data_IF_857721356098
#
_entry.id   IF_857721356098
#
_cell.length_a   1.000
_cell.length_b   1.000
_cell.length_c   1.000
_cell.angle_alpha   90.00
_cell.angle_beta   90.00
_cell.angle_gamma   90.00
#
_symmetry.space_group_name_H-M   'P 1'
#
loop_
_entity.id
_entity.type
_entity.pdbx_description
1 polymer ?
#
# COMPACT_ATOMS: atom_id res chain seq x y z
N UNK A 1 2.68 -13.60 21.97
CA UNK A 1 2.70 -14.15 20.27
C UNK A 1 2.66 -13.09 19.38
N UNK A 2 3.52 -13.21 18.62
CA UNK A 2 3.34 -12.37 17.43
C UNK A 2 2.56 -13.35 15.90
N UNK A 3 1.89 -12.47 15.87
CA UNK A 3 0.62 -12.97 14.98
C UNK A 3 1.71 -12.58 13.64
N UNK A 4 1.66 -13.81 12.39
CA UNK A 4 2.28 -13.69 11.67
C UNK A 4 1.15 -13.00 10.14
N UNK A 5 2.01 -12.20 9.62
CA UNK A 5 1.03 -11.76 8.50
C UNK A 5 1.27 -12.67 7.47
N UNK A 6 -0.02 -13.10 6.69
CA UNK A 6 0.61 -14.20 5.54
C UNK A 6 -0.49 -13.37 4.47
N UNK A 7 -0.68 -12.16 4.62
CA UNK A 7 -1.68 -11.61 3.51
C UNK A 7 -0.61 -11.37 2.21
N UNK A 8 -0.70 -10.91 1.06
CA UNK A 8 -0.37 -10.98 -0.06
C UNK A 8 0.45 -9.97 -0.18
N UNK A 9 1.88 -8.72 -0.19
CA UNK A 9 2.12 -7.48 -0.81
C UNK A 9 2.44 -7.46 -2.05
N UNK A 10 2.08 -6.13 -2.47
CA UNK A 10 2.99 -5.88 -4.05
C UNK A 10 3.58 -4.55 -3.76
N UNK A 11 4.30 -4.78 -4.40
CA UNK A 11 5.54 -4.01 -4.98
C UNK A 11 5.41 -3.33 -6.27
N UNK A 12 4.93 -2.17 -6.60
CA UNK A 12 5.38 -2.10 -7.56
C UNK A 12 6.03 -0.84 -8.66
N UNK A 13 6.89 -0.80 -8.77
CA UNK A 13 8.13 0.42 -9.15
C UNK A 13 8.39 -0.16 -10.51
N UNK A 14 8.72 0.55 -11.53
CA UNK A 14 9.58 0.26 -12.60
C UNK A 14 11.20 0.05 -12.64
N UNK A 15 11.51 1.14 -10.86
CA UNK A 15 13.18 0.90 -10.78
C UNK A 15 13.09 -0.39 -9.84
N UNK A 16 13.69 -1.14 -10.60
CA UNK A 16 14.14 -2.87 -10.43
C UNK A 16 14.77 -2.73 -9.27
N UNK A 17 15.57 -1.73 -8.66
CA UNK A 17 16.90 -1.59 -7.60
C UNK A 17 15.49 -1.14 -6.57
N UNK A 18 14.81 -0.09 -6.80
CA UNK A 18 13.86 0.54 -5.60
C UNK A 18 13.32 -1.32 -4.79
N UNK A 19 12.32 -2.35 -6.04
CA UNK A 19 11.75 -3.44 -6.19
C UNK A 19 12.95 -3.90 -5.08
N UNK A 20 13.70 -4.86 -5.26
CA UNK A 20 14.48 -5.46 -4.97
C UNK A 20 14.56 -5.11 -3.36
N UNK A 21 15.13 -3.42 -3.27
CA UNK A 21 15.84 -3.19 -2.19
C UNK A 21 14.20 -2.98 -0.95
N UNK A 22 13.59 -2.70 -1.51
CA UNK A 22 12.35 -2.31 -0.44
C UNK A 22 12.08 -3.91 0.00
N UNK A 23 12.18 -5.18 -1.43
CA UNK A 23 11.57 -6.43 -0.90
C UNK A 23 12.56 -6.78 0.43
N UNK A 24 13.71 -6.76 0.25
CA UNK A 24 14.56 -7.44 1.07
C UNK A 24 14.50 -6.13 2.73
N UNK A 25 13.64 -5.08 2.85
CA UNK A 25 13.56 -4.87 4.32
C UNK A 25 12.25 -5.20 4.83
N UNK A 26 11.15 -5.51 3.44
CA UNK A 26 10.39 -6.03 4.13
C UNK A 26 10.33 -7.55 4.77
N UNK A 27 11.38 -8.39 4.15
CA UNK A 27 11.47 -9.55 4.37
C UNK A 27 12.38 -9.55 5.57
N UNK A 28 13.50 -8.87 5.79
CA UNK A 28 14.00 -8.43 7.20
C UNK A 28 13.17 -8.22 8.48
N UNK A 29 11.99 -7.72 8.08
CA UNK A 29 10.90 -7.25 8.72
C UNK A 29 9.83 -8.68 9.08
N UNK A 30 10.08 -9.80 8.40
CA UNK A 30 9.23 -10.83 8.32
C UNK A 30 8.02 -10.81 7.49
N UNK A 31 7.99 -9.94 6.49
CA UNK A 31 6.99 -10.16 5.33
C UNK A 31 7.32 -10.67 4.42
N UNK A 32 6.64 -12.26 4.17
CA UNK A 32 7.13 -13.24 3.27
C UNK A 32 6.47 -13.08 1.74
N UNK A 33 5.34 -12.82 1.74
CA UNK A 33 4.40 -13.44 1.12
C UNK A 33 4.08 -11.82 0.26
N UNK A 34 5.58 -11.36 -0.52
CA UNK A 34 5.77 -9.75 -1.28
C UNK A 34 6.34 -10.67 -2.84
N UNK A 35 4.81 -9.77 -3.73
CA UNK A 35 5.32 -10.19 -4.94
C UNK A 35 5.70 -8.71 -5.93
N UNK A 36 6.38 -9.04 -6.50
CA UNK A 36 7.11 -7.85 -7.31
C UNK A 36 6.97 -7.25 -8.68
N UNK A 37 6.33 -6.53 -8.94
CA UNK A 37 6.20 -6.17 -10.58
C UNK A 37 6.64 -4.88 -11.04
N UNK A 38 7.14 -4.81 -12.00
CA UNK A 38 8.12 -3.86 -12.47
C UNK A 38 7.06 -2.31 -13.56
N UNK A 39 5.56 -2.65 -13.54
CA UNK A 39 4.71 -2.11 -14.80
C UNK A 39 3.60 -1.96 -13.44
N UNK A 40 2.60 -1.30 -14.04
CA UNK A 40 0.91 -0.87 -13.59
C UNK A 40 0.38 -2.05 -14.11
N UNK A 41 0.39 -2.66 -15.63
CA UNK A 41 -0.79 -3.15 -15.87
C UNK A 41 -0.68 -4.40 -15.34
N UNK A 42 0.72 -5.27 -15.19
CA UNK A 42 1.08 -6.68 -14.55
C UNK A 42 0.84 -6.55 -12.87
N UNK A 43 0.49 -5.46 -12.74
CA UNK A 43 0.12 -5.13 -11.10
C UNK A 43 -1.86 -5.76 -10.74
N UNK A 44 -2.44 -4.74 -11.72
CA UNK A 44 -3.69 -4.96 -11.98
C UNK A 44 -3.80 -6.13 -12.46
N UNK A 45 -3.28 -6.88 -13.70
CA UNK A 45 -3.92 -8.39 -14.10
C UNK A 45 -3.50 -8.87 -12.50
N UNK A 46 -2.91 -9.41 -11.80
CA UNK A 46 -2.21 -9.96 -10.90
C UNK A 46 -3.31 -9.62 -9.77
N UNK A 47 -4.53 -9.03 -10.04
CA UNK A 47 -5.01 -8.64 -8.50
C UNK A 47 -6.05 -9.60 -8.19
N UNK A 48 -6.67 -10.10 -9.24
CA UNK A 48 -8.05 -11.15 -8.97
C UNK A 48 -7.00 -12.46 -8.32
N UNK A 49 -6.14 -12.81 -8.80
CA UNK A 49 -5.08 -13.96 -8.70
C UNK A 49 -4.77 -13.97 -7.52
N UNK A 50 -4.16 -13.19 -6.60
CA UNK A 50 -3.70 -12.96 -5.70
C UNK A 50 -3.85 -12.14 -4.52
N UNK A 51 -5.17 -11.12 -4.75
CA UNK A 51 -5.98 -10.42 -4.04
C UNK A 51 -4.97 -9.68 -2.74
N UNK A 52 -4.34 -8.50 -3.11
CA UNK A 52 -3.28 -8.24 -1.98
C UNK A 52 -4.15 -7.51 -0.94
N UNK A 53 -3.64 -7.83 0.08
CA UNK A 53 -4.35 -6.49 1.20
C UNK A 53 -3.62 -5.07 1.14
N UNK A 54 -2.01 -4.97 0.89
CA UNK A 54 -1.88 -3.62 0.72
C UNK A 54 -0.57 -3.93 -0.40
N UNK A 55 -0.36 -2.38 -1.23
CA UNK A 55 0.02 -2.58 -2.30
C UNK A 55 0.71 -1.04 -2.11
N UNK A 56 2.35 -1.56 -2.30
CA UNK A 56 3.21 -0.17 -2.81
C UNK A 56 3.58 -0.01 -3.66
N UNK A 57 2.96 1.46 -4.32
CA UNK A 57 3.02 1.92 -5.83
C UNK A 57 3.82 3.28 -5.71
N UNK A 58 4.72 3.00 -6.78
CA UNK A 58 5.05 4.06 -7.56
C UNK A 58 4.35 5.08 -7.91
N UNK A 59 4.14 6.55 -7.97
CA UNK A 59 3.89 7.13 -8.93
C UNK A 59 3.74 7.16 -10.07
N UNK A 60 5.61 7.35 -10.56
CA UNK A 60 5.71 7.54 -11.92
C UNK A 60 6.40 6.29 -12.35
N UNK A 61 5.28 5.76 -13.25
CA UNK A 61 5.69 4.68 -14.60
C UNK A 61 5.65 4.87 -15.30
N UNK A 62 6.77 4.15 -16.62
CA UNK A 62 6.51 4.62 -17.73
C UNK A 62 5.13 4.10 -18.68
N UNK A 63 4.08 2.80 -17.97
CA UNK A 63 3.34 2.63 -18.93
C UNK A 63 2.00 3.42 -18.35
N UNK A 64 1.22 3.14 -17.03
CA UNK A 64 0.55 3.89 -16.03
C UNK A 64 0.76 5.05 -15.29
N UNK A 65 0.51 6.23 -14.66
CA UNK A 65 0.93 6.61 -13.69
C UNK A 65 0.16 5.97 -12.61
N UNK A 66 1.16 6.36 -11.40
CA UNK A 66 0.39 5.45 -10.22
C UNK A 66 -1.68 6.07 -9.72
N UNK A 67 -1.50 7.22 -10.04
CA UNK A 67 -3.17 8.01 -9.60
C UNK A 67 -4.12 6.63 -10.51
N UNK A 68 -3.88 6.43 -11.42
CA UNK A 68 -4.79 5.79 -12.50
C UNK A 68 -4.78 4.45 -11.97
N UNK A 69 -3.15 3.50 -11.94
CA UNK A 69 -3.21 2.33 -10.75
C UNK A 69 -4.08 2.35 -9.66
N UNK A 70 -4.02 3.31 -9.08
CA UNK A 70 -4.75 3.51 -7.82
C UNK A 70 -6.42 3.50 -7.86
N UNK A 71 -6.49 4.16 -8.68
CA UNK A 71 -8.06 4.35 -9.37
C UNK A 71 -8.30 2.85 -9.31
N UNK A 72 -7.77 2.42 -10.23
CA UNK A 72 -8.40 0.55 -10.53
C UNK A 72 -8.28 -0.41 -9.79
N UNK A 73 -7.34 0.31 -8.90
CA UNK A 73 -7.56 -1.00 -7.88
C UNK A 73 -8.54 -0.92 -6.76
N UNK A 74 -8.83 0.40 -6.31
CA UNK A 74 -9.99 0.75 -5.80
C UNK A 74 -11.17 0.45 -6.10
N UNK A 75 -11.37 0.35 -7.55
CA UNK A 75 -12.48 0.06 -8.51
C UNK A 75 -12.59 -1.31 -8.31
N UNK A 76 -11.40 -2.37 -8.31
CA UNK A 76 -11.56 -3.83 -8.13
C UNK A 76 -12.08 -4.44 -6.71
N UNK A 77 -11.37 -3.18 -5.52
CA UNK A 77 -11.22 -3.61 -4.15
C UNK A 77 -11.09 -2.50 -3.29
N UNK A 78 -11.98 -1.65 -2.94
CA UNK A 78 -11.53 -0.90 -2.06
C UNK A 78 -11.15 -1.36 -0.91
N UNK A 79 -11.05 -2.39 0.10
CA UNK A 79 -10.49 -2.83 1.21
C UNK A 79 -9.14 -2.83 0.84
N UNK A 80 -8.29 -2.40 -0.40
CA UNK A 80 -7.23 -2.50 -0.38
C UNK A 80 -6.31 -1.63 0.20
N UNK A 81 -5.31 -1.97 0.73
CA UNK A 81 -4.16 -0.36 1.24
C UNK A 81 -3.01 -0.07 0.36
N UNK A 82 -3.47 1.07 -0.26
CA UNK A 82 -2.65 1.13 -0.80
C UNK A 82 -1.74 2.67 -0.43
N UNK A 83 -0.34 2.57 -0.41
CA UNK A 83 0.74 3.55 -0.04
C UNK A 83 1.53 4.01 -1.36
N UNK A 84 1.76 4.98 -1.17
CA UNK A 84 2.88 5.37 -2.77
C UNK A 84 4.00 5.71 -1.96
N UNK A 85 5.20 5.15 -2.87
CA UNK A 85 6.67 5.34 -2.95
C UNK A 85 7.14 6.25 -3.89
N UNK A 86 7.24 7.24 -3.86
CA UNK A 86 7.28 7.86 -4.92
C UNK A 86 9.10 8.93 -4.39
N UNK A 87 9.59 9.06 -6.09
CA UNK A 87 11.03 9.89 -5.83
C UNK A 87 10.59 11.48 -5.93
N UNK A 88 9.32 11.77 -6.04
CA UNK A 88 9.10 13.30 -5.90
C UNK A 88 8.63 13.78 -4.93
N UNK A 89 8.71 14.93 -4.41
CA UNK A 89 7.96 15.53 -3.24
C UNK A 89 7.63 16.97 -3.75
N UNK A 90 5.45 16.70 -3.84
CA UNK A 90 5.51 16.86 -4.66
C UNK A 90 3.72 17.19 -3.64
N UNK A 91 3.31 18.10 -2.70
CA UNK A 91 2.17 18.30 -2.00
C UNK A 91 1.20 18.20 -2.79
N UNK A 92 1.21 18.35 -4.22
CA UNK A 92 -0.34 18.19 -4.87
C UNK A 92 -0.48 16.99 -5.25
N UNK A 93 0.50 16.07 -5.38
CA UNK A 93 0.10 14.70 -6.14
C UNK A 93 0.07 13.89 -4.88
N UNK A 94 0.73 14.12 -3.34
CA UNK A 94 0.12 13.79 -2.19
C UNK A 94 -0.94 13.55 -1.69
N UNK A 95 -1.35 15.25 -1.86
CA UNK A 95 -2.89 15.41 -1.38
C UNK A 95 -3.92 14.82 -2.38
N UNK A 96 -3.73 14.79 -3.63
CA UNK A 96 -4.59 14.12 -4.60
C UNK A 96 -4.70 12.43 -4.53
N UNK A 97 -3.72 12.00 -4.25
CA UNK A 97 -3.38 10.27 -4.30
C UNK A 97 -3.85 10.36 -3.17
N UNK A 98 -4.43 11.04 -1.91
CA UNK A 98 -4.97 10.27 -0.23
C UNK A 98 -6.07 10.74 -0.68
N UNK A 99 -6.73 11.46 -1.37
CA UNK A 99 -8.08 11.98 -1.78
C UNK A 99 -8.71 10.95 -2.65
N UNK A 100 -7.73 10.31 -3.36
CA UNK A 100 -8.54 8.76 -4.26
C UNK A 100 -8.67 7.66 -3.51
N UNK A 101 -7.65 7.55 -1.98
CA UNK A 101 -7.70 6.70 -1.25
C UNK A 101 -6.79 5.69 -0.73
N UNK A 102 -5.68 6.32 -0.80
CA UNK A 102 -4.01 5.83 -0.89
C UNK A 102 -4.05 6.42 1.08
N UNK A 103 -3.19 5.53 1.65
CA UNK A 103 -2.92 5.30 3.43
C UNK A 103 -2.31 6.55 3.16
N UNK A 104 -1.56 6.82 2.55
CA UNK A 104 0.01 7.32 3.01
C UNK A 104 0.50 7.78 1.07
N UNK A 105 1.62 8.78 1.36
CA UNK A 105 2.58 9.03 0.70
C UNK A 105 3.60 9.41 0.74
N UNK A 106 4.90 8.58 0.77
CA UNK A 106 6.40 8.55 1.27
C UNK A 106 6.91 8.74 0.09
N UNK A 107 8.15 9.18 0.37
CA UNK A 107 8.84 9.55 -0.27
C UNK A 107 10.38 8.72 -0.23
N UNK A 108 11.22 8.31 -1.72
CA UNK A 108 12.26 7.11 -1.93
C UNK A 108 12.99 7.71 -0.85
N UNK A 109 13.62 9.23 -0.57
CA UNK A 109 14.63 9.17 0.22
C UNK A 109 14.61 8.77 1.58
N UNK A 110 13.03 8.71 1.83
CA UNK A 110 13.29 8.63 3.32
C UNK A 110 13.15 6.99 3.99
N UNK A 111 12.94 6.18 2.87
CA UNK A 111 12.95 4.76 3.37
C UNK A 111 13.96 4.08 3.76
N UNK A 112 14.10 3.06 4.54
CA UNK A 112 14.86 2.62 5.42
C UNK A 112 14.13 1.40 5.68
N UNK A 113 14.55 0.45 6.44
CA UNK A 113 13.97 -0.77 7.43
C UNK A 113 13.44 -0.27 8.28
N UNK A 114 13.54 1.01 8.90
CA UNK A 114 13.36 1.66 10.40
C UNK A 114 11.91 2.49 9.42
N UNK A 115 11.89 3.16 9.03
CA UNK A 115 10.64 3.51 8.32
C UNK A 115 9.45 2.61 8.17
N UNK A 116 10.02 2.14 7.50
CA UNK A 116 9.00 0.56 6.72
C UNK A 116 8.91 -0.36 8.01
N UNK A 117 9.40 -0.47 9.07
CA UNK A 117 8.79 -1.16 9.99
C UNK A 117 7.57 -0.26 10.71
N UNK A 118 7.94 1.01 10.65
CA UNK A 118 6.75 2.07 11.47
C UNK A 118 5.36 2.04 10.13
N UNK A 119 5.78 2.15 9.10
CA UNK A 119 4.58 1.95 8.04
C UNK A 119 3.88 1.04 8.37
N UNK A 120 4.56 -0.51 8.38
CA UNK A 120 3.67 -1.51 8.88
C UNK A 120 3.25 -1.73 10.11
N UNK A 121 3.39 -1.21 10.65
CA UNK A 121 2.87 -1.39 11.94
C UNK A 121 1.83 -0.32 12.11
N UNK A 122 1.71 0.64 11.68
CA UNK A 122 0.74 1.43 11.30
C UNK A 122 -0.34 0.87 10.39
N UNK A 123 -0.21 0.08 9.41
CA UNK A 123 -0.66 -0.15 8.03
C UNK A 123 -1.56 -1.29 8.93
N UNK A 124 -0.98 -2.56 9.46
CA UNK A 124 -1.31 -3.63 10.47
C UNK A 124 -2.18 -3.27 11.32
N UNK A 125 -2.06 -2.06 12.20
CA UNK A 125 -3.46 -1.55 12.99
C UNK A 125 -4.41 -0.86 12.41
N UNK A 126 -4.26 -0.46 11.41
CA UNK A 126 -5.04 0.44 10.26
C UNK A 126 -6.22 -0.53 9.95
N UNK A 127 -5.66 -1.90 9.75
CA UNK A 127 -6.06 -3.59 9.33
C UNK A 127 -6.93 -4.29 9.75
N UNK A 128 -6.21 -4.23 11.10
CA UNK A 128 -6.84 -4.89 12.25
C UNK A 128 -8.34 -4.66 12.45
N UNK A 129 -8.84 -5.72 12.49
CA UNK A 129 -10.18 -6.24 12.85
C UNK A 129 -10.77 -5.81 14.03
N UNK A 130 -10.84 -4.66 14.61
CA UNK A 130 -11.30 -4.25 15.27
C UNK A 130 -13.08 -3.60 15.14
N UNK A 131 -12.34 -4.18 13.98
CA UNK A 131 -12.84 -4.97 12.66
C UNK A 131 -14.15 -6.25 13.51
N UNK A 132 -13.48 -6.65 14.42
CA UNK A 132 -13.86 -7.53 15.09
C UNK A 132 -14.95 -6.47 16.30
N UNK A 133 -15.01 -5.39 16.38
CA UNK A 133 -15.98 -4.81 17.23
C UNK A 133 -17.18 -3.87 16.26
N UNK A 134 -17.98 -4.77 16.48
CA UNK A 134 -19.15 -3.95 15.43
C UNK A 134 -19.93 -2.55 16.17
N UNK A 135 -19.42 -2.21 17.23
CA UNK A 135 -19.33 -1.20 17.80
C UNK A 135 -18.33 0.15 17.51
N UNK A 136 -17.22 -0.52 17.12
CA UNK A 136 -16.41 0.72 16.78
C UNK A 136 -16.55 1.29 15.79
N UNK A 137 -17.10 0.05 14.87
CA UNK A 137 -17.27 0.52 13.46
C UNK A 137 -18.40 1.16 13.20
N UNK A 138 -19.44 0.98 14.11
CA UNK A 138 -20.96 1.62 14.19
C UNK A 138 -20.64 3.14 14.89
N UNK A 139 -19.40 3.39 15.66
CA UNK A 139 -19.15 4.37 16.21
C UNK A 139 -18.26 5.07 15.65
N UNK A 140 -17.78 4.70 14.29
CA UNK A 140 -16.68 5.84 13.40
C UNK A 140 -17.58 6.29 12.32
N UNK A 141 -18.62 5.47 12.02
CA UNK A 141 -19.46 5.61 10.93
C UNK A 141 -20.62 6.77 11.44
N UNK A 142 -21.28 6.69 12.48
CA UNK A 142 -21.39 7.81 13.37
C UNK A 142 -20.56 9.38 13.36
N UNK A 143 -19.57 9.43 13.50
CA UNK A 143 -18.59 10.21 13.34
C UNK A 143 -18.73 10.89 12.03
N UNK A 144 -18.88 9.82 10.94
CA UNK A 144 -18.71 10.29 9.80
C UNK A 144 -19.56 11.06 9.26
N UNK A 145 -21.40 10.53 9.85
CA UNK A 145 -21.76 10.70 9.55
C UNK A 145 -23.25 12.04 10.49
N UNK A 146 -22.64 12.44 11.15
CA UNK A 146 -23.44 13.05 12.90
C UNK A 146 -22.74 14.65 12.07
#
# INVERSE_FOLDING_TARGET
MLKRFTANIFLVDDDVLCLNLYSQFLKQLGYTNVHLFDNGNDCLTALDAFNPAIIFLDYNMDDLNGLDVLKQIKKFNPAITVLFISGQEDIEIAVNTIQHGALDYIVKSSISTEKLKTIMERVEKHMQPETTHPTAQKSLLKRLFS
#
